data_IF_918033084198
#
_entry.id   IF_918033084198
#
_cell.length_a   1.000
_cell.length_b   1.000
_cell.length_c   1.000
_cell.angle_alpha   90.00
_cell.angle_beta   90.00
_cell.angle_gamma   90.00
#
_symmetry.space_group_name_H-M   'P 1'
#
loop_
_entity.id
_entity.type
_entity.pdbx_description
1 polymer ?
#
# COMPACT_ATOMS: atom_id res chain seq x y z
N UNK A 1 8.38 -4.81 22.63
CA UNK A 1 8.18 -3.79 23.74
C UNK A 1 8.04 -2.40 22.84
N UNK A 2 9.41 -1.63 23.14
CA UNK A 2 9.23 -0.36 22.35
C UNK A 2 8.21 -0.11 20.42
N UNK A 3 8.30 -0.94 19.63
CA UNK A 3 7.60 -1.19 18.49
C UNK A 3 6.54 -0.60 18.38
N UNK A 4 5.59 -1.10 19.89
CA UNK A 4 4.34 -0.48 20.19
C UNK A 4 4.08 0.83 20.91
N UNK A 5 5.29 1.84 20.91
CA UNK A 5 5.21 3.05 21.65
C UNK A 5 4.87 4.06 20.51
N UNK A 6 5.39 3.52 18.96
CA UNK A 6 5.47 4.48 17.74
C UNK A 6 4.25 4.53 17.62
N UNK A 7 3.16 3.79 17.79
CA UNK A 7 2.00 4.59 17.43
C UNK A 7 1.02 5.65 18.19
N UNK A 8 1.54 5.73 19.17
CA UNK A 8 1.20 7.00 20.52
C UNK A 8 1.18 8.31 20.03
N UNK A 9 2.07 8.84 19.32
CA UNK A 9 1.90 10.40 18.54
C UNK A 9 0.91 9.95 17.68
N UNK A 10 0.29 8.99 16.59
CA UNK A 10 -0.24 8.68 15.59
C UNK A 10 -1.62 9.29 16.35
N UNK A 11 -2.18 8.53 17.23
CA UNK A 11 -3.18 8.47 17.99
C UNK A 11 -3.24 9.58 18.99
N UNK A 12 -2.26 10.28 19.11
CA UNK A 12 -2.62 12.03 19.79
C UNK A 12 -3.08 13.05 18.47
N UNK A 13 -2.24 12.48 17.73
CA UNK A 13 -2.72 13.59 16.45
C UNK A 13 -3.89 13.46 16.55
N UNK A 14 -4.57 12.24 15.71
CA UNK A 14 -5.94 11.78 15.61
C UNK A 14 -6.69 12.27 16.36
N UNK A 15 -6.56 12.04 17.69
CA UNK A 15 -7.55 12.41 18.73
C UNK A 15 -7.72 13.63 19.04
N UNK A 16 -6.25 14.86 18.86
CA UNK A 16 -6.22 16.23 18.91
C UNK A 16 -7.33 16.63 18.17
N UNK A 17 -6.78 16.14 16.31
CA UNK A 17 -7.87 16.43 15.49
C UNK A 17 -9.18 16.38 15.66
N UNK A 18 -9.67 15.24 15.90
CA UNK A 18 -10.86 15.09 15.82
C UNK A 18 -11.51 15.75 17.31
N UNK A 19 -11.04 16.47 17.98
CA UNK A 19 -11.57 17.17 19.21
C UNK A 19 -11.54 18.60 18.63
N UNK A 20 -10.77 19.13 18.16
CA UNK A 20 -10.07 20.97 17.93
C UNK A 20 -11.01 20.68 16.77
N UNK A 21 -11.59 19.89 15.89
CA UNK A 21 -12.70 20.32 14.67
C UNK A 21 -11.57 20.88 13.58
N UNK A 22 -9.88 20.56 13.94
CA UNK A 22 -9.20 21.22 12.61
C UNK A 22 -8.91 20.32 11.63
N UNK A 23 -9.55 20.29 10.80
CA UNK A 23 -9.80 19.30 9.72
C UNK A 23 -8.56 19.51 8.26
N UNK A 24 -7.92 19.74 9.31
CA UNK A 24 -6.52 19.49 8.36
C UNK A 24 -6.60 18.22 7.52
N UNK A 25 -6.04 18.69 5.74
CA UNK A 25 -6.51 18.13 4.72
C UNK A 25 -6.86 16.70 5.30
N UNK A 26 -8.38 15.93 4.86
CA UNK A 26 -7.96 14.33 5.30
C UNK A 26 -7.87 13.87 3.84
N UNK A 27 -6.69 13.57 3.83
CA UNK A 27 -6.41 12.37 2.48
C UNK A 27 -6.70 10.80 2.69
N UNK A 28 -7.42 10.35 2.28
CA UNK A 28 -7.96 8.84 2.20
C UNK A 28 -8.47 8.99 4.14
N UNK A 29 -8.89 9.80 4.46
CA UNK A 29 -9.67 9.65 5.67
C UNK A 29 -8.80 9.84 7.03
N UNK A 30 -7.33 10.12 6.73
CA UNK A 30 -6.33 10.40 7.59
C UNK A 30 -5.91 11.53 7.77
N UNK A 31 -5.35 11.95 8.74
CA UNK A 31 -4.53 13.10 8.47
C UNK A 31 -2.79 13.43 8.03
N UNK A 32 -2.88 14.61 7.08
CA UNK A 32 -1.96 15.16 6.41
C UNK A 32 -0.06 14.56 7.34
N UNK A 33 -0.32 14.70 8.85
CA UNK A 33 0.32 15.13 9.86
C UNK A 33 0.88 13.51 9.78
N UNK A 34 -0.29 12.20 10.34
CA UNK A 34 -0.22 10.99 10.51
C UNK A 34 0.71 10.31 9.26
N UNK A 35 0.71 10.64 8.04
CA UNK A 35 0.79 10.09 7.44
C UNK A 35 2.37 10.13 6.83
N UNK A 36 2.73 11.43 7.19
CA UNK A 36 4.09 12.28 6.97
C UNK A 36 5.14 11.11 8.98
N UNK A 37 4.43 10.83 9.86
CA UNK A 37 4.79 10.16 10.79
C UNK A 37 5.03 8.76 10.19
N UNK A 38 4.21 8.31 9.40
CA UNK A 38 4.86 6.71 8.70
C UNK A 38 5.48 7.09 8.50
N UNK A 39 5.91 7.56 6.87
CA UNK A 39 6.70 7.93 6.05
C UNK A 39 8.07 8.41 6.95
N UNK A 40 8.59 9.32 7.93
CA UNK A 40 9.62 9.32 8.60
C UNK A 40 10.11 7.44 9.62
N UNK A 41 8.67 6.74 10.03
CA UNK A 41 9.03 5.36 10.81
C UNK A 41 9.50 4.91 9.95
N UNK A 42 8.84 5.10 8.78
CA UNK A 42 9.08 3.42 7.57
C UNK A 42 10.65 4.34 6.97
N UNK A 43 10.95 5.18 7.19
CA UNK A 43 12.27 5.57 6.25
C UNK A 43 13.87 5.31 7.48
N UNK A 44 13.20 5.85 8.97
CA UNK A 44 14.13 5.14 9.96
C UNK A 44 14.43 3.51 9.99
N UNK A 45 13.28 2.85 10.16
CA UNK A 45 13.25 1.09 10.20
C UNK A 45 13.99 0.80 8.63
N UNK A 46 13.45 1.46 8.05
CA UNK A 46 14.96 0.67 6.54
C UNK A 46 15.85 1.65 6.29
N UNK A 47 16.53 2.05 7.22
CA UNK A 47 17.89 2.63 7.68
C UNK A 47 18.78 1.99 8.49
N UNK A 48 17.95 0.80 9.34
CA UNK A 48 18.93 0.35 10.33
C UNK A 48 18.31 -1.33 10.30
N UNK A 49 19.27 -2.24 10.00
CA UNK A 49 19.30 -3.45 9.89
C UNK A 49 19.01 -4.22 10.73
N UNK A 50 18.88 -4.15 12.38
CA UNK A 50 18.93 -4.27 13.80
C UNK A 50 17.09 -4.60 13.52
N UNK A 51 16.76 -3.61 13.12
CA UNK A 51 14.94 -3.42 13.48
C UNK A 51 14.50 -4.25 12.19
N UNK A 52 14.90 -4.99 11.73
CA UNK A 52 14.22 -6.16 10.62
C UNK A 52 14.30 -7.16 11.63
N UNK A 53 15.29 -8.15 12.22
CA UNK A 53 14.99 -9.10 13.10
C UNK A 53 14.03 -8.60 13.94
N UNK A 54 14.03 -6.94 15.03
CA UNK A 54 12.88 -7.17 15.84
C UNK A 54 11.85 -7.12 15.31
N UNK A 55 11.61 -6.66 13.92
CA UNK A 55 9.78 -6.78 13.47
C UNK A 55 9.64 -8.38 13.69
N UNK A 56 10.60 -8.87 12.50
CA UNK A 56 10.52 -10.65 12.65
C UNK A 56 9.72 -11.31 13.76
N UNK A 57 10.59 -10.90 14.54
CA UNK A 57 10.47 -11.57 16.49
C UNK A 57 9.24 -11.05 16.66
N UNK A 58 8.20 -9.79 16.10
CA UNK A 58 6.90 -9.14 16.32
C UNK A 58 6.00 -9.11 15.39
N UNK A 59 6.03 -10.21 14.61
CA UNK A 59 5.29 -10.77 13.99
C UNK A 59 3.73 -11.67 14.29
N UNK A 60 4.03 -12.42 15.58
CA UNK A 60 3.13 -12.97 16.01
C UNK A 60 1.99 -12.03 17.12
N UNK A 61 3.06 -11.21 17.86
CA UNK A 61 2.49 -10.09 18.81
C UNK A 61 1.37 -8.76 17.81
N UNK A 62 2.04 -8.96 16.46
CA UNK A 62 1.09 -8.14 15.95
C UNK A 62 0.13 -8.53 15.36
N UNK A 63 0.22 -9.84 14.53
CA UNK A 63 -1.35 -10.24 14.57
C UNK A 63 -2.18 -10.64 16.22
N UNK A 64 -1.71 -10.74 17.19
CA UNK A 64 -2.76 -10.91 18.15
C UNK A 64 -3.64 -9.93 18.16
N UNK A 65 -2.61 -8.62 18.13
CA UNK A 65 -2.70 -7.31 18.57
C UNK A 65 -4.24 -6.55 17.41
N UNK A 66 -3.97 -6.90 16.58
CA UNK A 66 -5.04 -6.63 14.80
C UNK A 66 -5.79 -7.35 15.25
N UNK A 67 -6.07 -9.16 15.78
CA UNK A 67 -7.29 -9.43 15.98
C UNK A 67 -8.17 -8.76 17.44
N UNK A 68 -7.30 -8.85 17.93
CA UNK A 68 -7.88 -8.17 19.41
C UNK A 68 -7.94 -6.65 18.81
N UNK A 69 -7.62 -5.81 18.14
CA UNK A 69 -8.11 -4.49 18.47
C UNK A 69 -9.14 -4.38 17.01
N UNK A 70 -9.70 -5.35 15.81
CA UNK A 70 -10.52 -5.68 14.92
C UNK A 70 -11.87 -5.72 15.41
N UNK A 71 -11.84 -6.61 16.65
CA UNK A 71 -13.34 -6.85 17.29
C UNK A 71 -14.02 -5.78 17.68
N UNK A 72 -13.05 -4.60 18.63
CA UNK A 72 -14.19 -3.53 18.76
C UNK A 72 -14.11 -2.70 18.14
N UNK A 73 -13.55 -2.71 16.94
CA UNK A 73 -13.77 -1.32 16.09
C UNK A 73 -15.38 -2.22 14.60
N UNK A 74 -15.40 -3.47 14.74
CA UNK A 74 -16.61 -4.03 14.10
C UNK A 74 -18.31 -4.02 15.52
N UNK A 75 -17.55 -4.44 16.60
CA UNK A 75 -18.73 -4.21 17.41
C UNK A 75 -18.97 -2.51 17.81
N UNK A 76 -18.28 -1.49 17.70
CA UNK A 76 -18.32 -0.56 17.65
C UNK A 76 -20.12 0.14 18.27
N UNK A 77 -20.73 -0.13 17.23
CA UNK A 77 -22.08 -0.17 16.57
C UNK A 77 -23.01 -0.45 17.88
N UNK A 78 -22.34 -1.89 18.42
CA UNK A 78 -23.31 -2.64 19.23
C UNK A 78 -23.05 -1.85 20.58
N UNK A 79 -22.39 -1.30 21.12
CA UNK A 79 -21.66 -0.55 22.41
C UNK A 79 -22.91 0.69 23.05
N UNK A 80 -23.52 0.70 23.37
CA UNK A 80 -24.35 1.79 23.85
C UNK A 80 -23.60 3.11 24.91
N UNK A 81 -22.15 3.74 24.02
CA UNK A 81 -21.35 4.37 24.63
C UNK A 81 -22.03 5.66 23.72
N UNK A 82 -21.50 6.94 24.23
CA UNK A 82 -21.34 8.16 23.47
C UNK A 82 -20.90 8.30 22.33
N UNK A 83 -21.34 9.00 21.18
CA UNK A 83 -20.52 9.30 20.22
C UNK A 83 -19.30 9.83 20.68
N UNK A 84 -19.25 10.61 20.97
CA UNK A 84 -17.62 10.85 21.33
C UNK A 84 -16.92 10.14 22.10
N UNK A 85 -17.53 9.09 22.62
CA UNK A 85 -16.59 7.88 23.15
C UNK A 85 -16.08 7.16 22.32
N UNK A 86 -17.43 6.57 21.92
CA UNK A 86 -16.98 5.71 20.40
C UNK A 86 -16.32 6.04 19.43
N UNK A 87 -15.99 7.38 18.91
CA UNK A 87 -15.27 8.18 18.14
C UNK A 87 -13.49 8.26 18.69
N UNK A 88 -13.47 8.14 20.04
CA UNK A 88 -12.29 8.50 20.66
C UNK A 88 -11.36 7.08 20.46
N UNK A 89 -12.22 5.42 20.75
CA UNK A 89 -12.26 4.35 21.24
C UNK A 89 -11.79 3.98 19.58
N UNK A 90 -12.45 4.46 18.59
CA UNK A 90 -12.39 4.01 17.01
C UNK A 90 -10.97 4.78 16.65
N UNK A 91 -10.45 6.00 16.97
CA UNK A 91 -9.24 6.53 16.32
C UNK A 91 -8.41 5.58 17.11
N UNK A 92 -8.23 5.14 18.74
CA UNK A 92 -7.05 4.19 19.48
C UNK A 92 -7.00 3.58 18.67
N UNK A 93 -8.07 2.70 18.61
CA UNK A 93 -8.21 1.12 18.15
C UNK A 93 -7.90 0.80 16.55
N UNK A 94 -8.44 1.49 15.79
CA UNK A 94 -8.00 1.76 14.10
C UNK A 94 -6.40 2.25 14.25
N UNK A 95 -5.78 2.99 14.84
CA UNK A 95 -4.37 3.93 14.94
C UNK A 95 -3.99 2.71 15.24
N UNK A 96 -4.25 1.77 16.03
CA UNK A 96 -3.16 0.74 16.39
C UNK A 96 -3.57 -0.55 15.59
N UNK A 97 -4.78 -0.59 15.36
CA UNK A 97 -5.13 -1.82 14.51
C UNK A 97 -4.03 -1.49 13.00
N UNK A 98 -4.25 -0.55 12.67
CA UNK A 98 -3.63 -0.34 11.32
C UNK A 98 -1.70 0.12 11.98
N UNK A 99 -1.47 -0.31 12.63
CA UNK A 99 -0.02 0.02 12.69
C UNK A 99 0.41 -1.64 12.92
N UNK A 100 -0.28 -2.51 13.71
CA UNK A 100 0.00 -3.98 13.76
C UNK A 100 -0.23 -4.81 12.55
N UNK A 101 -0.91 -4.27 11.65
CA UNK A 101 -1.20 -4.22 10.08
C UNK A 101 -0.05 -4.34 9.34
N UNK A 102 0.57 -3.25 9.50
CA UNK A 102 2.06 -2.45 9.06
C UNK A 102 2.79 -3.15 9.21
N UNK A 103 2.74 -3.42 10.81
CA UNK A 103 4.28 -4.49 11.20
C UNK A 103 4.26 -5.43 10.99
N UNK A 104 3.12 -6.63 10.86
CA UNK A 104 2.36 -7.98 10.41
C UNK A 104 3.07 -8.03 8.87
N UNK A 105 2.79 -6.96 8.36
CA UNK A 105 3.24 -7.07 6.90
C UNK A 105 4.50 -7.31 6.43
N UNK A 106 4.71 -6.51 6.62
CA UNK A 106 6.70 -6.30 6.82
C UNK A 106 7.33 -7.40 7.90
N UNK A 107 6.71 -7.63 8.54
CA UNK A 107 7.49 -8.84 9.15
C UNK A 107 7.26 -10.47 8.33
N UNK A 108 6.19 -9.95 7.95
CA UNK A 108 5.88 -11.96 7.14
C UNK A 108 6.31 -11.56 5.77
N UNK A 109 6.44 -10.12 4.93
CA UNK A 109 7.06 -9.42 3.73
C UNK A 109 8.11 -9.97 3.69
N UNK A 110 9.13 -9.77 4.99
CA UNK A 110 10.78 -9.47 5.32
C UNK A 110 11.21 -11.68 5.34
N UNK A 111 10.18 -12.21 6.25
CA UNK A 111 10.22 -13.30 5.78
C UNK A 111 10.09 -14.94 5.28
N UNK A 112 9.35 -14.30 4.35
CA UNK A 112 8.52 -15.24 3.09
C UNK A 112 8.99 -14.49 2.04
N UNK A 113 8.90 -13.37 1.94
CA UNK A 113 9.09 -12.12 0.64
C UNK A 113 10.91 -12.29 0.08
N UNK A 114 11.52 -12.24 1.20
CA UNK A 114 13.14 -11.93 1.05
C UNK A 114 13.87 -12.92 0.23
N UNK A 115 13.37 -13.48 -0.70
CA UNK A 115 13.96 -14.28 -1.54
C UNK A 115 14.44 -13.72 -2.95
N UNK A 116 16.12 -14.08 -3.57
CA UNK A 116 16.32 -13.34 -4.71
C UNK A 116 15.66 -13.75 -5.86
N UNK A 117 14.66 -13.51 -6.18
CA UNK A 117 14.28 -14.00 -7.19
C UNK A 117 13.60 -13.54 -8.39
N UNK A 118 14.13 -13.90 -9.81
CA UNK A 118 13.49 -12.85 -11.40
C UNK A 118 12.12 -12.53 -10.80
N UNK A 119 11.51 -13.15 -10.42
CA UNK A 119 10.13 -12.53 -9.82
C UNK A 119 9.78 -11.18 -9.26
N UNK A 120 10.51 -11.21 -8.20
CA UNK A 120 10.76 -10.41 -7.59
C UNK A 120 11.56 -8.98 -8.12
N UNK A 121 12.25 -9.06 -8.80
CA UNK A 121 12.78 -7.72 -9.53
C UNK A 121 11.38 -7.56 -10.27
N UNK A 122 11.11 -8.00 -11.13
CA UNK A 122 9.77 -7.78 -11.94
C UNK A 122 8.68 -7.31 -11.82
N UNK A 123 8.52 -7.77 -10.21
CA UNK A 123 7.63 -6.66 -9.62
C UNK A 123 7.73 -5.63 -9.06
N UNK A 124 9.07 -5.81 -8.61
CA UNK A 124 9.23 -4.35 -8.18
C UNK A 124 9.09 -3.35 -8.67
N UNK A 125 9.67 -3.86 -10.56
CA UNK A 125 9.67 -2.39 -11.43
C UNK A 125 8.37 -2.65 -11.58
N UNK A 126 7.03 -2.95 -11.37
CA UNK A 126 5.76 -2.74 -11.38
C UNK A 126 5.06 -2.37 -10.24
N UNK A 127 5.66 -2.49 -9.15
CA UNK A 127 5.18 -1.79 -8.22
C UNK A 127 4.65 -0.20 -8.24
N UNK A 128 5.12 0.63 -8.73
CA UNK A 128 5.39 2.04 -8.85
C UNK A 128 4.07 2.42 -9.61
N UNK A 129 3.82 1.82 -10.62
CA UNK A 129 2.71 2.00 -11.54
C UNK A 129 1.75 1.54 -11.47
N UNK A 130 1.38 0.14 -10.53
CA UNK A 130 0.35 0.05 -10.30
C UNK A 130 -0.02 0.57 -8.79
N UNK A 131 0.81 1.32 -8.42
CA UNK A 131 0.65 1.78 -6.99
C UNK A 131 -0.26 3.59 -7.59
N UNK A 132 0.49 4.09 -8.07
CA UNK A 132 -0.13 5.20 -8.84
C UNK A 132 -1.52 5.22 -9.38
N UNK A 133 -2.11 4.05 -10.22
CA UNK A 133 -3.05 3.94 -10.97
C UNK A 133 -4.31 3.39 -10.82
N UNK A 134 -4.06 2.43 -9.44
CA UNK A 134 -4.96 1.30 -8.88
C UNK A 134 -6.00 2.15 -8.40
N UNK A 135 -5.96 3.26 -8.03
CA UNK A 135 -6.78 3.74 -7.28
C UNK A 135 -7.61 4.65 -8.44
N UNK A 136 -7.46 5.22 -9.62
CA UNK A 136 -8.25 5.65 -10.34
C UNK A 136 -9.17 4.65 -10.95
N UNK A 137 -8.68 3.65 -11.42
CA UNK A 137 -9.68 2.27 -12.05
C UNK A 137 -10.27 1.98 -10.84
N UNK A 138 -9.86 1.74 -9.98
CA UNK A 138 -11.16 1.45 -9.01
C UNK A 138 -12.23 2.53 -9.01
N UNK A 139 -11.82 4.26 -8.88
CA UNK A 139 -12.87 4.71 -8.38
C UNK A 139 -13.66 4.69 -10.02
N UNK A 140 -13.45 4.64 -11.20
CA UNK A 140 -13.85 4.76 -12.26
C UNK A 140 -14.69 3.57 -12.63
N UNK A 141 -14.71 2.29 -12.21
CA UNK A 141 -15.12 1.38 -12.09
C UNK A 141 -16.36 1.31 -11.08
N UNK A 142 -15.81 1.68 -9.76
CA UNK A 142 -16.72 1.90 -8.73
C UNK A 142 -18.01 2.25 -9.43
N UNK A 143 -17.73 3.89 -9.93
CA UNK A 143 -18.84 4.72 -10.27
C UNK A 143 -20.19 4.08 -11.22
N UNK A 144 -19.65 2.93 -12.22
CA UNK A 144 -20.45 2.01 -12.52
C UNK A 144 -21.51 1.24 -11.79
N UNK A 145 -20.49 0.42 -11.20
CA UNK A 145 -21.10 -0.53 -10.50
C UNK A 145 -21.89 -0.45 -9.33
N UNK A 146 -21.68 1.18 -8.85
CA UNK A 146 -22.37 1.45 -7.64
C UNK A 146 -23.90 1.50 -8.01
N UNK A 147 -24.55 2.15 -9.38
CA UNK A 147 -25.18 2.33 -9.47
C UNK A 147 -26.42 1.12 -10.31
N UNK A 148 -25.74 0.13 -10.34
CA UNK A 148 -26.55 -1.35 -10.60
C UNK A 148 -27.27 -1.94 -9.09
N UNK A 149 -28.67 -2.25 -9.19
CA UNK A 149 -29.71 -2.80 -8.48
C UNK A 149 -29.12 -4.26 -8.07
N UNK A 150 -27.84 -3.87 -7.38
CA UNK A 150 -27.28 -5.70 -6.74
C UNK A 150 -27.22 -5.81 -5.34
N UNK A 151 -27.10 -6.89 -4.53
CA UNK A 151 -26.56 -7.02 -3.46
C UNK A 151 -25.42 -6.76 -3.12
N UNK A 152 -25.07 -5.92 -1.92
CA UNK A 152 -23.91 -5.47 -1.65
C UNK A 152 -22.53 -6.42 -1.90
N UNK A 153 -22.37 -7.56 -1.32
CA UNK A 153 -21.45 -8.16 -1.83
C UNK A 153 -21.31 -8.82 -3.35
N UNK A 154 -22.50 -8.72 -3.97
CA UNK A 154 -22.20 -8.85 -5.47
C UNK A 154 -21.21 -7.79 -6.03
N UNK A 155 -21.85 -6.80 -5.57
CA UNK A 155 -21.22 -5.41 -6.16
C UNK A 155 -19.50 -5.48 -5.75
N UNK A 156 -19.31 -5.93 -4.74
CA UNK A 156 -17.67 -5.67 -4.18
C UNK A 156 -17.02 -7.09 -4.62
N UNK A 157 -17.59 -8.20 -5.06
CA UNK A 157 -16.78 -9.74 -5.45
C UNK A 157 -16.68 -8.26 -6.97
N UNK A 158 -17.89 -8.20 -7.64
CA UNK A 158 -17.81 -7.90 -9.03
C UNK A 158 -16.47 -6.56 -9.11
N UNK A 159 -16.61 -5.78 -8.07
CA UNK A 159 -15.63 -4.45 -8.43
C UNK A 159 -13.87 -4.82 -8.05
N UNK A 160 -13.95 -5.81 -7.10
CA UNK A 160 -12.32 -6.78 -6.91
C UNK A 160 -11.90 -6.92 -8.47
N UNK A 161 -12.39 -7.77 -8.38
CA UNK A 161 -12.49 -9.03 -9.96
C UNK A 161 -11.98 -7.90 -10.70
N UNK A 162 -13.17 -7.31 -11.60
CA UNK A 162 -13.31 -6.13 -12.78
C UNK A 162 -12.42 -5.03 -12.38
N UNK A 163 -11.78 -4.82 -11.06
CA UNK A 163 -10.68 -3.10 -11.09
C UNK A 163 -9.40 -4.13 -10.67
N UNK A 164 -8.88 -5.18 -10.38
CA UNK A 164 -8.04 -5.97 -10.68
C UNK A 164 -7.76 -6.49 -12.19
N UNK A 165 -8.52 -7.15 -12.86
CA UNK A 165 -8.22 -7.22 -14.20
C UNK A 165 -8.03 -6.07 -15.11
N UNK A 166 -8.68 -5.13 -14.91
CA UNK A 166 -8.49 -3.66 -15.63
C UNK A 166 -6.89 -3.23 -15.19
N UNK A 167 -6.17 -3.38 -14.27
CA UNK A 167 -5.15 -3.12 -13.29
C UNK A 167 -4.34 -3.55 -14.26
N UNK A 168 -4.48 -5.23 -14.31
CA UNK A 168 -3.60 -6.02 -14.58
C UNK A 168 -3.38 -5.94 -16.29
N UNK A 169 -3.94 -5.24 -16.86
CA UNK A 169 -4.25 -5.39 -18.45
C UNK A 169 -3.49 -4.08 -18.86
N UNK A 170 -3.86 -3.22 -18.28
CA UNK A 170 -3.10 -1.79 -18.45
C UNK A 170 -1.50 -1.78 -17.66
N UNK A 171 -1.22 -2.26 -16.91
CA UNK A 171 -0.19 -2.64 -16.83
C UNK A 171 0.93 -3.50 -17.55
N UNK A 172 0.13 -4.44 -18.29
CA UNK A 172 0.80 -5.21 -19.33
C UNK A 172 1.23 -3.89 -20.47
N UNK A 173 -0.17 -3.54 -20.69
CA UNK A 173 0.28 -2.09 -21.69
C UNK A 173 1.45 -1.00 -21.63
N UNK A 174 1.65 -1.17 -19.99
CA UNK A 174 2.56 0.44 -19.72
C UNK A 174 3.70 -0.36 -20.25
N UNK A 175 4.04 -1.91 -19.53
CA UNK A 175 5.13 -2.63 -20.09
C UNK A 175 5.94 -2.56 -21.09
N UNK A 176 5.04 -2.63 -22.35
CA UNK A 176 5.25 -2.62 -23.63
C UNK A 176 5.53 -1.39 -24.09
N UNK A 177 5.20 -0.05 -23.82
CA UNK A 177 5.46 1.30 -24.48
C UNK A 177 6.61 2.24 -23.43
N UNK A 178 7.16 2.26 -24.27
CA UNK A 178 8.99 2.83 -24.01
C UNK A 178 8.46 4.16 -23.15
N UNK A 179 7.66 5.38 -23.83
CA UNK A 179 7.41 6.66 -23.32
C UNK A 179 6.50 6.39 -21.61
N UNK A 180 5.15 5.75 -21.98
CA UNK A 180 4.52 4.53 -20.75
C UNK A 180 5.78 4.55 -19.39
N UNK A 181 6.75 3.43 -19.73
CA UNK A 181 7.66 3.44 -18.97
C UNK A 181 7.98 4.61 -17.88
N UNK A 182 8.39 5.58 -18.56
CA UNK A 182 9.14 6.73 -18.18
C UNK A 182 8.34 7.35 -17.41
N UNK A 183 7.22 7.73 -17.14
CA UNK A 183 6.24 8.15 -16.87
C UNK A 183 5.88 7.92 -15.20
N UNK A 184 5.90 5.94 -15.63
CA UNK A 184 5.46 5.52 -14.02
C UNK A 184 7.06 4.83 -13.46
N UNK A 185 7.85 5.76 -13.90
CA UNK A 185 9.03 5.68 -13.38
C UNK A 185 9.75 4.18 -13.59
N UNK A 186 9.55 3.17 -14.77
CA UNK A 186 10.16 2.52 -15.03
C UNK A 186 11.48 2.61 -15.67
N UNK A 187 12.13 1.43 -15.85
CA UNK A 187 13.41 1.59 -16.84
C UNK A 187 12.93 1.78 -18.31
N UNK A 188 13.84 2.43 -19.03
CA UNK A 188 13.80 2.44 -20.06
C UNK A 188 14.38 0.76 -21.23
N UNK A 189 13.55 0.38 -21.66
CA UNK A 189 14.00 -0.70 -22.26
C UNK A 189 15.03 -0.26 -23.71
N UNK A 190 16.36 -0.32 -23.61
CA UNK A 190 17.12 0.33 -24.42
C UNK A 190 17.06 -1.19 -25.38
N UNK A 191 15.83 -1.31 -26.40
CA UNK A 191 16.17 -2.92 -26.86
C UNK A 191 16.24 -2.54 -28.07
N UNK A 192 16.29 -1.52 -29.18
CA UNK A 192 16.20 -1.90 -30.60
C UNK A 192 17.26 -0.03 -31.22
N UNK A 193 17.96 -0.22 -30.62
CA UNK A 193 18.74 0.82 -31.63
C UNK A 193 20.32 0.45 -31.47
N UNK A 194 20.45 -0.85 -30.55
CA UNK A 194 22.16 -1.47 -30.54
C UNK A 194 22.12 -2.33 -31.56
N UNK A 195 20.90 -3.16 -32.14
CA UNK A 195 21.03 -4.27 -33.08
C UNK A 195 21.29 -3.60 -34.80
N UNK A 196 21.00 -2.56 -34.85
CA UNK A 196 21.34 -1.78 -35.75
C UNK A 196 22.87 -1.19 -36.25
N UNK A 197 23.26 -0.38 -35.47
CA UNK A 197 24.76 -0.38 -34.73
C UNK A 197 25.90 -1.65 -35.68
N UNK A 198 25.57 -2.49 -34.62
CA UNK A 198 26.34 -3.46 -34.57
C UNK A 198 25.99 -4.77 -36.34
N UNK A 199 25.24 -4.20 -36.87
CA UNK A 199 24.78 -4.24 -38.02
C UNK A 199 25.56 -3.99 -39.26
N UNK A 200 25.70 -2.97 -38.72
CA UNK A 200 26.72 -1.71 -39.96
C UNK A 200 28.43 -1.58 -40.06
N UNK A 201 28.72 -2.21 -38.47
CA UNK A 201 29.80 -2.17 -38.56
C UNK A 201 31.19 -3.40 -38.15
N UNK A 202 30.04 -4.18 -39.60
CA UNK A 202 30.88 -5.77 -39.57
C UNK A 202 31.39 -5.33 -41.32
N UNK A 203 32.61 -5.17 -41.54
CA UNK A 203 33.35 -5.04 -42.42
C UNK A 203 32.82 -6.17 -43.36
N UNK A 204 32.86 -5.95 -44.73
CA UNK A 204 32.50 -6.81 -45.77
C UNK A 204 34.29 -7.34 -45.98
N UNK A 205 35.04 -7.56 -45.45
CA UNK A 205 36.04 -8.39 -45.54
C UNK A 205 36.00 -9.28 -46.72
N UNK A 206 36.14 -8.62 -48.35
CA UNK A 206 35.80 -9.55 -49.35
C UNK A 206 37.67 -10.09 -49.37
N UNK A 207 37.73 -11.11 -49.57
CA UNK A 207 39.10 -12.12 -50.15
C UNK A 207 39.26 -11.16 -51.54
#
# INVERSE_FOLDING_TARGET
GVIFLFPIPIILIEITNYLTGSYVYNLGGWNVFSHLLFFVYGYIFATNFKFKKTIEKHAIPALVVLVLCAVPLFLSDSFNVTETVSQVLFWIFGTIYSWSVLVALLALGSKFLDRNNKARKFLNELVLPFYVMHQTIIVVIAFFIVQLNMHFFAKYIILIITSFTACVILLLIIKYINPLRFIFGMRWKKGLLKRTKEKEEIPITNN
#
